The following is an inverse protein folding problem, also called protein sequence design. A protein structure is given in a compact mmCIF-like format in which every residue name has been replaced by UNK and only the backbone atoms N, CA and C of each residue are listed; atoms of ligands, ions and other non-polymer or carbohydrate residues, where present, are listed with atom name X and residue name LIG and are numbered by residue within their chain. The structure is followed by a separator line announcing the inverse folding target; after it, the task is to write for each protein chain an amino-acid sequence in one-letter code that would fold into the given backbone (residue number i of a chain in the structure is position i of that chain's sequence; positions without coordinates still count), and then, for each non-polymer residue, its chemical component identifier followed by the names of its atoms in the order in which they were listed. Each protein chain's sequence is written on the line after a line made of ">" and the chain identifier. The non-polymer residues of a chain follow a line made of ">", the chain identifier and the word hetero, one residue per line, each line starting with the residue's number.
data_IF_782170510873
#
_entry.id   IF_782170510873
#
_cell.length_a   1.000
_cell.length_b   1.000
_cell.length_c   1.000
_cell.angle_alpha   90.00
_cell.angle_beta   90.00
_cell.angle_gamma   90.00
#
_symmetry.space_group_name_H-M   'P 1'
#
loop_
_entity.id
_entity.type
_entity.pdbx_description
1 polymer ?
#
# COMPACT_ATOMS: atom_id res chain seq x y z
N UNK A 1 18.97 0.44 25.30
CA UNK A 1 18.04 1.33 25.32
C UNK A 1 17.42 1.29 23.87
N UNK A 2 16.49 0.02 23.70
CA UNK A 2 15.49 0.92 22.03
C UNK A 2 14.98 1.88 22.56
N UNK A 3 15.41 2.29 21.35
CA UNK A 3 14.53 3.99 20.72
C UNK A 3 13.20 3.15 20.17
N UNK A 4 12.03 3.64 21.24
CA UNK A 4 10.81 3.06 20.48
C UNK A 4 10.49 4.13 19.22
N UNK A 5 10.87 4.28 18.42
CA UNK A 5 10.67 5.60 17.36
C UNK A 5 9.05 5.89 17.85
N UNK A 6 8.78 6.69 18.04
CA UNK A 6 7.10 7.57 18.25
C UNK A 6 7.29 8.06 16.47
N UNK A 7 6.08 7.93 15.39
CA UNK A 7 6.05 8.24 14.10
C UNK A 7 6.44 7.04 13.28
N UNK A 8 5.07 7.31 12.41
CA UNK A 8 4.54 5.99 11.34
C UNK A 8 3.76 5.70 11.58
N UNK A 9 2.90 4.23 11.03
CA UNK A 9 1.80 3.67 10.91
C UNK A 9 0.96 4.11 9.81
N UNK A 10 0.37 3.64 9.07
CA UNK A 10 -0.49 3.46 8.11
C UNK A 10 -2.43 2.59 8.72
N UNK A 11 -3.69 2.89 8.30
CA UNK A 11 -4.02 2.41 8.90
C UNK A 11 -5.67 3.08 7.58
N UNK A 12 -6.27 1.98 7.15
CA UNK A 12 -7.61 2.15 6.20
C UNK A 12 -8.64 1.38 7.33
N UNK A 13 -9.40 2.54 7.55
CA UNK A 13 -10.60 2.46 7.97
C UNK A 13 -12.03 1.81 7.08
N UNK A 14 -12.54 0.66 6.91
CA UNK A 14 -13.39 0.64 6.10
C UNK A 14 -15.19 0.85 6.96
N UNK A 15 -16.30 0.81 6.14
CA UNK A 15 -17.60 0.94 6.86
C UNK A 15 -18.20 -0.64 7.29
N UNK A 16 -19.15 -0.50 7.69
CA UNK A 16 -19.24 -1.97 8.41
C UNK A 16 -19.97 -2.55 7.04
N UNK A 17 -20.69 -2.11 6.24
CA UNK A 17 -21.37 -2.63 5.15
C UNK A 17 -20.48 -2.80 4.54
N UNK A 18 -19.46 -2.96 3.87
CA UNK A 18 -18.16 -3.20 3.14
C UNK A 18 -17.59 -4.37 3.58
N UNK A 19 -17.64 -5.91 3.03
CA UNK A 19 -16.91 -6.67 3.05
C UNK A 19 -15.40 -6.88 2.60
N UNK A 20 -14.68 -6.53 3.69
CA UNK A 20 -12.65 -6.25 3.92
C UNK A 20 -12.04 -7.68 4.51
N UNK A 21 -11.36 -8.11 3.95
CA UNK A 21 -10.55 -8.74 3.73
C UNK A 21 -8.66 -8.46 4.16
N UNK A 22 -8.22 -8.62 5.32
CA UNK A 22 -6.69 -8.43 5.43
C UNK A 22 -6.32 -9.00 4.15
N UNK A 23 -5.30 -8.63 3.36
CA UNK A 23 -4.16 -9.44 2.55
C UNK A 23 -3.40 -9.79 3.12
N UNK A 24 -3.01 -11.17 3.45
CA UNK A 24 -2.15 -11.73 3.86
C UNK A 24 -1.14 -12.27 2.39
N UNK A 25 -0.42 -11.64 2.17
CA UNK A 25 0.95 -11.68 0.95
C UNK A 25 2.48 -11.15 1.59
N UNK A 26 3.36 -12.28 0.97
CA UNK A 26 4.69 -12.58 1.57
C UNK A 26 5.52 -11.23 0.90
N UNK A 27 5.14 -10.86 0.38
CA UNK A 27 6.09 -9.74 -0.42
C UNK A 27 5.27 -8.21 -0.39
N UNK A 28 3.94 -8.54 -0.01
CA UNK A 28 3.35 -6.88 0.09
C UNK A 28 3.51 -6.32 1.81
N UNK A 29 3.64 -8.12 2.82
CA UNK A 29 3.80 -7.30 4.19
C UNK A 29 5.35 -7.27 4.50
N UNK A 30 6.13 -7.74 3.31
CA UNK A 30 7.61 -7.59 3.62
C UNK A 30 7.93 -5.21 3.56
N UNK A 31 6.79 -5.15 2.98
CA UNK A 31 6.85 -3.37 2.35
C UNK A 31 6.77 -2.75 4.02
N UNK A 32 7.63 -1.91 4.48
CA UNK A 32 7.25 -1.38 5.76
C UNK A 32 6.20 0.19 5.31
N UNK A 33 5.29 0.32 6.86
CA UNK A 33 4.80 1.18 6.72
C UNK A 33 3.34 1.35 5.62
N UNK A 34 3.17 -0.06 5.37
CA UNK A 34 2.20 -0.65 4.25
C UNK A 34 0.99 -1.47 4.83
N UNK A 35 0.04 -1.10 4.13
CA UNK A 35 -1.42 -1.85 4.59
C UNK A 35 -1.77 -2.45 3.27
N UNK A 36 -2.55 -3.58 3.43
CA UNK A 36 -3.42 -4.24 2.09
C UNK A 36 -4.52 -4.52 2.47
N UNK A 37 -5.70 -4.36 2.25
CA UNK A 37 -6.97 -5.04 2.05
C UNK A 37 -7.55 -5.25 0.85
N UNK A 38 -8.32 -6.24 0.86
CA UNK A 38 -9.45 -6.70 -0.38
C UNK A 38 -10.86 -5.85 0.16
N UNK A 39 -11.57 -5.05 -0.66
CA UNK A 39 -12.45 -5.00 -0.40
C UNK A 39 -13.35 -5.63 -1.73
N UNK A 40 -14.69 -6.55 -1.14
CA UNK A 40 -15.20 -7.71 -1.93
C UNK A 40 -16.87 -7.41 -2.20
N UNK A 41 -17.07 -7.46 -3.25
CA UNK A 41 -18.72 -8.03 -3.91
C UNK A 41 -19.01 -9.42 -4.02
N UNK A 42 -20.43 -9.56 -4.42
CA UNK A 42 -20.24 -10.77 -4.92
C UNK A 42 -19.80 -11.41 -5.92
N UNK A 43 -18.81 -10.55 -6.83
CA UNK A 43 -18.55 -10.67 -8.13
C UNK A 43 -17.62 -10.08 -8.82
N UNK A 44 -16.77 -8.88 -7.91
CA UNK A 44 -15.99 -8.21 -7.96
C UNK A 44 -14.66 -8.24 -6.64
N UNK A 45 -13.61 -7.99 -6.88
CA UNK A 45 -12.56 -8.11 -5.65
C UNK A 45 -11.62 -6.97 -6.12
N UNK A 46 -11.82 -6.11 -5.11
CA UNK A 46 -10.95 -4.55 -5.01
C UNK A 46 -9.16 -4.89 -3.99
N UNK A 47 -8.28 -4.78 -4.86
CA UNK A 47 -7.30 -4.66 -4.00
C UNK A 47 -6.48 -3.75 -3.36
N UNK A 48 -6.85 -3.15 -2.28
CA UNK A 48 -6.31 -1.62 -1.94
C UNK A 48 -5.44 -1.66 -0.96
N UNK A 49 -4.36 -1.12 -1.98
CA UNK A 49 -2.87 -0.68 -0.93
C UNK A 49 -2.85 0.84 -0.23
N UNK A 50 -2.19 0.66 1.00
CA UNK A 50 -2.16 2.15 1.47
C UNK A 50 -0.54 1.84 1.79
N UNK A 51 0.01 3.13 1.07
CA UNK A 51 1.92 2.98 1.60
C UNK A 51 1.72 4.40 2.29
N UNK A 52 2.59 4.49 3.20
CA UNK A 52 3.48 5.74 4.31
C UNK A 52 5.02 5.69 3.81
N UNK A 53 5.35 6.18 3.02
CA UNK A 53 7.02 6.18 2.75
C UNK A 53 7.49 7.93 3.72
N UNK A 54 8.45 7.74 4.50
CA UNK A 54 8.45 8.20 5.23
C UNK A 54 9.78 9.31 4.54
N UNK A 55 9.62 10.45 5.19
CA UNK A 55 10.87 11.78 4.31
C UNK A 55 12.13 11.57 4.55
N UNK A 56 12.64 10.63 5.30
CA UNK A 56 14.10 10.28 5.53
C UNK A 56 14.37 8.44 4.83
N UNK A 57 13.26 8.02 4.20
CA UNK A 57 13.41 6.87 3.56
C UNK A 57 14.44 6.69 2.82
N UNK A 58 15.31 5.52 2.69
CA UNK A 58 16.67 5.09 2.12
C UNK A 58 15.97 4.86 0.39
N UNK A 59 17.06 4.83 -0.32
CA UNK A 59 16.58 4.41 -1.71
C UNK A 59 16.09 3.01 -2.14
N UNK A 60 16.33 2.02 -1.21
CA UNK A 60 15.81 0.90 -1.47
C UNK A 60 14.63 0.65 -0.92
N UNK A 61 13.54 1.64 0.03
CA UNK A 61 12.65 1.89 0.11
C UNK A 61 11.67 2.19 -1.15
N UNK A 62 12.36 2.93 -2.25
CA UNK A 62 11.54 3.11 -3.34
C UNK A 62 11.27 1.75 -4.12
N UNK A 63 12.57 1.22 -4.21
CA UNK A 63 12.80 -0.39 -4.61
C UNK A 63 11.98 -1.13 -4.28
N UNK A 64 11.36 -1.31 -2.82
CA UNK A 64 10.49 -2.16 -2.46
C UNK A 64 9.53 -1.77 -3.01
N UNK A 65 8.83 0.10 -2.83
CA UNK A 65 7.07 0.08 -3.43
C UNK A 65 7.44 -0.03 -4.70
N UNK A 66 8.34 0.17 -5.66
CA UNK A 66 7.83 -0.35 -7.45
C UNK A 66 7.83 -1.75 -7.22
N UNK A 67 8.79 -2.63 -6.69
CA UNK A 67 8.43 -3.99 -6.87
C UNK A 67 7.08 -4.83 -6.29
N UNK A 68 6.86 -4.15 -4.98
CA UNK A 68 5.33 -4.21 -4.62
C UNK A 68 4.25 -3.96 -5.15
N UNK A 69 4.76 -3.01 -5.56
CA UNK A 69 3.78 -2.24 -7.10
C UNK A 69 3.14 -3.43 -8.32
N UNK A 70 4.41 -3.54 -8.63
CA UNK A 70 4.42 -4.43 -9.81
C UNK A 70 3.55 -6.34 -9.10
N UNK A 71 4.25 -6.42 -8.02
CA UNK A 71 3.75 -7.48 -7.98
C UNK A 71 1.98 -7.90 -7.40
N UNK A 72 1.86 -6.48 -7.14
CA UNK A 72 0.22 -6.35 -6.31
C UNK A 72 -0.85 -5.84 -7.83
N UNK A 73 0.29 -5.43 -8.98
CA UNK A 73 -0.81 -5.77 -10.05
C UNK A 73 -0.99 -6.88 -11.09
N UNK A 74 0.09 -7.94 -10.48
CA UNK A 74 0.08 -9.06 -11.32
C UNK A 74 -0.78 -9.95 -10.32
N UNK A 75 -1.70 -9.63 -9.08
CA UNK A 75 -2.63 -10.33 -8.40
C UNK A 75 -3.74 -10.47 -8.95
N UNK A 76 -4.52 -11.55 -8.89
CA UNK A 76 -5.72 -11.78 -9.59
C UNK A 76 -6.88 -11.30 -8.63
N UNK A 77 -6.94 -9.92 -8.78
CA UNK A 77 -7.89 -8.91 -8.13
C UNK A 77 -8.60 -8.27 -9.33
N UNK A 78 -10.09 -8.29 -9.52
CA UNK A 78 -11.16 -7.28 -10.87
C UNK A 78 -10.11 -5.90 -10.77
N UNK A 79 -10.03 -5.12 -9.92
CA UNK A 79 -9.69 -3.68 -9.96
C UNK A 79 -8.53 -3.51 -8.58
N UNK A 80 -7.24 -2.68 -8.63
CA UNK A 80 -6.24 -2.98 -7.82
C UNK A 80 -6.24 -1.12 -7.48
N UNK A 81 -5.81 -0.56 -6.45
CA UNK A 81 -5.89 0.60 -6.04
C UNK A 81 -4.55 0.99 -5.28
N UNK A 82 -3.52 1.61 -5.14
CA UNK A 82 -2.71 1.92 -4.72
C UNK A 82 -1.93 3.46 -4.08
N UNK A 83 -2.48 3.20 -3.10
CA UNK A 83 -2.39 4.70 -2.34
C UNK A 83 -1.43 5.29 -1.51
N UNK A 84 -1.69 6.21 -1.24
CA UNK A 84 -1.00 6.75 0.55
C UNK A 84 0.39 8.22 -0.30
N UNK A 85 0.96 8.25 1.15
CA UNK A 85 2.06 9.39 0.84
C UNK A 85 3.50 8.68 0.59
N UNK A 86 3.59 9.20 -0.68
CA UNK A 86 4.92 8.35 -0.99
C UNK A 86 6.00 9.50 -0.86
N UNK A 87 6.05 10.65 0.11
CA UNK A 87 7.02 11.14 0.24
C UNK A 87 8.16 11.45 -1.28
N UNK A 88 7.19 12.07 -1.99
CA UNK A 88 8.37 12.08 -3.67
C UNK A 88 8.05 13.32 -4.19
N UNK A 89 8.94 14.56 -3.43
CA UNK A 89 8.87 15.90 -3.68
C UNK A 89 9.52 15.76 -5.18
N UNK A 90 8.55 16.32 -6.68
CA UNK A 90 9.08 16.69 -7.80
C UNK A 90 8.67 15.41 -8.57
N UNK A 91 7.85 14.54 -7.99
CA UNK A 91 6.81 14.11 -9.09
C UNK A 91 5.85 14.47 -9.24
N UNK A 92 5.88 14.57 -10.91
CA UNK A 92 5.01 14.75 -12.01
C UNK A 92 4.17 14.21 -11.58
N UNK A 93 2.88 14.53 -10.78
CA UNK A 93 1.64 13.49 -10.77
C UNK A 93 0.52 13.74 -11.90
N UNK A 94 1.03 15.04 -12.23
CA UNK A 94 -0.52 15.48 -13.32
C UNK A 94 -0.17 14.38 -14.85
N UNK A 95 1.26 14.08 -15.16
CA UNK A 95 1.25 13.63 -16.17
C UNK A 95 0.63 12.19 -16.01
N UNK A 96 -0.61 12.18 -16.34
CA UNK A 96 -1.30 10.67 -16.19
C UNK A 96 -1.51 10.43 -17.88
N UNK A 97 -1.00 9.54 -18.12
CA UNK A 97 -1.14 8.98 -19.17
C UNK A 97 -2.19 8.61 -19.87
#
# INVERSE_FOLDING_TARGET
>A
MTKTKRGGGCIIYALDTLTTNKVEDSILNSLPESVWTSVNTLNHSLLLGFIYKTFDSSNNENDLIINSSIHASALNFNAKVITGDFNCPGTNWSTGS
#
